data_IF_557833865857
#
_entry.id   IF_557833865857
#
_cell.length_a   1.000
_cell.length_b   1.000
_cell.length_c   1.000
_cell.angle_alpha   90.00
_cell.angle_beta   90.00
_cell.angle_gamma   90.00
#
_symmetry.space_group_name_H-M   'P 1'
#
loop_
_entity.id
_entity.type
_entity.pdbx_description
1 polymer ?
#
# COMPACT_ATOMS: atom_id res chain seq x y z
N UNK A 1 -0.21 -7.60 25.30
CA UNK A 1 0.03 -6.43 24.54
C UNK A 1 -0.90 -6.73 23.39
N UNK A 2 -1.85 -6.36 22.56
CA UNK A 2 -2.88 -6.53 21.77
C UNK A 2 -1.73 -6.44 20.42
N UNK A 3 -1.88 -7.50 19.48
CA UNK A 3 -1.26 -7.66 18.01
C UNK A 3 -1.61 -6.52 17.99
N UNK A 4 -1.12 -5.40 17.09
CA UNK A 4 -1.64 -4.29 16.36
C UNK A 4 -2.43 -5.10 15.09
N UNK A 5 -3.22 -4.48 14.75
CA UNK A 5 -4.08 -5.20 13.34
C UNK A 5 -3.94 -4.36 12.50
N UNK A 6 -4.03 -4.50 10.93
CA UNK A 6 -4.15 -3.49 10.38
C UNK A 6 -5.35 -2.43 10.53
N UNK A 7 -6.32 -3.22 10.71
CA UNK A 7 -7.72 -2.61 10.78
C UNK A 7 -7.94 -1.44 12.40
N UNK A 8 -7.02 -1.86 13.06
CA UNK A 8 -6.82 -0.52 14.46
C UNK A 8 -5.79 0.76 14.06
N UNK A 9 -5.18 0.89 12.78
CA UNK A 9 -4.20 1.63 12.25
C UNK A 9 -4.86 2.90 11.83
N UNK A 10 -4.65 4.23 12.46
CA UNK A 10 -5.45 5.53 12.05
C UNK A 10 -4.66 6.14 11.30
N UNK A 11 -3.22 5.74 10.59
CA UNK A 11 -2.67 5.66 9.05
C UNK A 11 -1.68 5.17 9.05
N UNK A 12 -1.57 4.62 7.29
CA UNK A 12 -1.22 4.22 6.67
C UNK A 12 -0.49 4.70 5.65
N UNK A 13 1.10 4.43 5.99
CA UNK A 13 2.09 5.00 4.70
C UNK A 13 2.49 3.84 3.97
N UNK A 14 2.87 3.93 2.86
CA UNK A 14 3.45 3.32 1.52
C UNK A 14 4.70 3.91 1.15
N UNK A 15 5.97 2.96 1.20
CA UNK A 15 6.66 3.41 1.10
C UNK A 15 7.93 2.50 0.36
N UNK A 16 7.97 3.34 -1.07
CA UNK A 16 8.66 2.41 -1.94
C UNK A 16 9.08 3.76 -2.92
N UNK A 17 10.72 3.41 -3.38
CA UNK A 17 11.37 3.93 -4.14
C UNK A 17 12.17 3.22 -5.56
N UNK A 18 12.48 4.53 -6.67
CA UNK A 18 13.00 4.20 -7.88
C UNK A 18 11.85 3.42 -8.17
N UNK A 19 12.38 2.00 -8.79
CA UNK A 19 11.16 0.90 -9.79
C UNK A 19 10.39 0.67 -8.46
N UNK A 20 10.27 0.30 -7.48
CA UNK A 20 9.52 0.05 -6.86
C UNK A 20 8.41 1.20 -6.23
N UNK A 21 9.06 2.63 -6.40
CA UNK A 21 7.63 3.36 -6.77
C UNK A 21 6.35 3.39 -7.53
N UNK A 22 6.11 2.55 -8.42
CA UNK A 22 5.28 2.00 -9.40
C UNK A 22 4.45 1.04 -8.65
N UNK A 23 4.86 0.33 -7.47
CA UNK A 23 4.11 -0.58 -6.58
C UNK A 23 3.30 0.28 -5.51
N UNK A 24 4.31 0.62 -5.27
CA UNK A 24 4.09 2.35 -3.60
C UNK A 24 2.72 2.82 -4.39
N UNK A 25 2.87 3.85 -5.71
CA UNK A 25 1.59 4.20 -5.74
C UNK A 25 0.69 3.35 -6.49
N UNK A 26 0.40 2.18 -7.10
CA UNK A 26 0.01 1.57 -7.16
C UNK A 26 -1.11 1.21 -5.98
N UNK A 27 -0.15 0.70 -4.88
CA UNK A 27 -1.08 0.08 -3.72
C UNK A 27 -1.64 1.28 -2.91
N UNK A 28 -1.33 2.40 -3.16
CA UNK A 28 -2.21 3.68 -2.28
C UNK A 28 -2.55 3.83 -3.04
N UNK A 29 -3.28 4.13 -4.54
CA UNK A 29 -4.24 4.35 -5.08
C UNK A 29 -5.37 3.60 -5.04
N UNK A 30 -5.41 2.04 -4.85
CA UNK A 30 -6.45 1.18 -4.73
C UNK A 30 -6.42 1.53 -3.40
N UNK A 31 -5.80 1.39 -2.40
CA UNK A 31 -5.77 1.62 -0.77
C UNK A 31 -6.77 3.27 -0.48
N UNK A 32 -6.39 3.72 -0.84
CA UNK A 32 -7.31 4.77 -0.63
C UNK A 32 -8.59 5.51 -0.91
N UNK A 33 -8.58 4.49 -1.72
CA UNK A 33 -10.28 4.41 -2.76
C UNK A 33 -11.36 3.62 -1.24
N UNK A 34 -10.73 3.06 0.03
CA UNK A 34 -11.29 1.64 0.74
C UNK A 34 -10.97 2.46 2.45
N UNK A 35 -10.12 2.91 2.28
CA UNK A 35 -9.09 3.88 3.78
C UNK A 35 -9.11 5.07 3.72
N UNK A 36 -9.20 5.85 4.30
CA UNK A 36 -8.47 6.68 4.65
C UNK A 36 -7.42 7.01 4.71
N UNK A 37 -6.27 8.19 5.14
CA UNK A 37 -5.16 8.45 5.71
C UNK A 37 -4.32 7.68 5.28
N UNK A 38 -4.17 7.72 4.06
CA UNK A 38 -3.25 6.93 3.21
C UNK A 38 -2.15 7.80 2.10
N UNK A 39 -1.04 7.54 3.03
CA UNK A 39 0.50 8.26 2.30
C UNK A 39 1.27 7.84 1.94
N UNK A 40 1.77 8.18 0.83
CA UNK A 40 2.79 7.28 -0.15
C UNK A 40 3.80 7.79 -0.18
N UNK A 41 5.19 7.60 -0.21
CA UNK A 41 6.40 7.52 -0.16
C UNK A 41 7.00 7.26 -1.10
N UNK A 42 8.00 7.77 -2.19
CA UNK A 42 7.95 7.47 -3.20
C UNK A 42 9.91 8.12 -3.22
N UNK A 43 10.18 8.70 -1.79
CA UNK A 43 11.77 9.49 -2.38
C UNK A 43 11.83 10.14 -0.86
N UNK A 44 13.08 11.29 -0.44
CA UNK A 44 12.70 12.36 0.14
C UNK A 44 11.93 13.42 -0.07
N UNK A 45 10.58 13.02 -0.80
CA UNK A 45 9.81 14.61 -0.88
C UNK A 45 9.35 15.36 0.10
N UNK A 46 9.47 16.28 -0.24
CA UNK A 46 8.89 17.52 0.47
C UNK A 46 8.10 17.25 1.96
N UNK A 47 7.11 16.25 1.42
CA UNK A 47 6.24 15.62 2.46
C UNK A 47 6.51 14.65 3.63
N UNK A 48 7.70 14.34 3.21
CA UNK A 48 8.42 13.24 4.06
C UNK A 48 8.39 13.55 5.86
N UNK A 49 9.27 14.47 5.82
CA UNK A 49 9.29 14.94 7.76
C UNK A 49 7.82 14.75 8.17
N UNK A 50 6.38 15.39 7.49
CA UNK A 50 5.61 15.85 7.83
C UNK A 50 4.58 14.24 8.18
N UNK A 51 4.86 13.41 6.87
CA UNK A 51 4.46 11.95 7.31
C UNK A 51 4.98 11.40 8.84
N UNK A 52 6.15 11.73 8.46
CA UNK A 52 7.45 11.00 9.58
C UNK A 52 6.41 11.63 10.77
N UNK A 53 6.20 12.87 11.46
CA UNK A 53 5.80 13.53 12.51
C UNK A 53 4.95 12.94 13.16
N UNK A 54 3.97 12.28 11.80
CA UNK A 54 2.39 12.15 12.13
C UNK A 54 2.48 10.47 12.45
N UNK A 55 3.52 9.53 12.19
CA UNK A 55 3.75 8.12 12.47
C UNK A 55 4.42 7.76 14.20
N UNK A 56 3.54 6.83 14.34
CA UNK A 56 3.14 6.59 15.89
C UNK A 56 3.93 4.66 16.15
N UNK A 57 3.44 4.16 16.93
CA UNK A 57 3.23 3.00 17.26
C UNK A 57 1.45 2.32 17.00
N UNK A 58 0.54 3.36 16.20
CA UNK A 58 -0.24 3.26 16.27
C UNK A 58 -0.37 3.11 14.49
N UNK A 59 0.95 3.58 14.04
CA UNK A 59 1.00 3.88 12.37
C UNK A 59 1.28 2.36 11.76
N UNK A 60 0.54 2.32 10.42
CA UNK A 60 1.10 0.82 9.80
C UNK A 60 2.05 1.66 8.66
N UNK A 61 2.86 0.95 8.37
CA UNK A 61 4.15 1.33 7.45
C UNK A 61 4.32 -0.05 6.13
N UNK A 62 3.94 -0.17 5.02
CA UNK A 62 4.48 -0.72 4.08
C UNK A 62 5.94 -1.07 3.46
N UNK A 63 6.50 -1.14 3.50
CA UNK A 63 8.02 -1.16 2.93
C UNK A 63 7.88 -2.01 1.81
N UNK A 64 7.97 -1.74 0.59
CA UNK A 64 8.46 -2.47 -0.72
C UNK A 64 9.63 -1.82 -1.40
N UNK A 65 10.55 -2.96 -1.54
CA UNK A 65 11.75 -2.85 -2.22
C UNK A 65 11.87 -4.61 -2.40
N UNK A 66 12.45 -4.24 -3.98
CA UNK A 66 12.92 -5.55 -4.72
C UNK A 66 14.57 -5.27 -4.58
N UNK A 67 15.24 -6.41 -5.61
CA UNK A 67 16.85 -6.55 -6.71
C UNK A 67 17.17 -5.11 -6.39
N UNK A 68 18.04 -4.23 -6.37
CA UNK A 68 19.03 -3.18 -6.35
C UNK A 68 18.63 -2.37 -5.18
N UNK A 69 17.75 -2.85 -4.56
CA UNK A 69 17.25 -2.66 -2.96
C UNK A 69 17.42 -1.02 -2.99
N UNK A 70 16.69 0.26 -3.32
CA UNK A 70 17.11 1.34 -3.22
C UNK A 70 17.32 1.61 -1.57
N UNK A 71 18.66 2.44 -1.94
CA UNK A 71 18.97 3.03 -0.11
C UNK A 71 17.81 3.55 0.25
N UNK A 72 17.11 4.83 -0.33
CA UNK A 72 15.92 5.61 -0.04
C UNK A 72 15.34 4.53 0.70
N UNK A 73 14.71 3.69 0.41
CA UNK A 73 13.55 3.21 0.79
C UNK A 73 14.06 2.27 2.04
N UNK A 74 15.26 1.88 2.42
CA UNK A 74 15.94 1.32 3.29
C UNK A 74 16.28 2.71 4.42
N UNK A 75 16.48 3.69 4.28
CA UNK A 75 16.80 4.98 4.97
C UNK A 75 15.71 5.41 5.66
N UNK A 76 14.49 5.49 4.51
CA UNK A 76 12.60 5.72 5.16
C UNK A 76 12.30 4.54 5.86
N UNK A 77 12.72 3.45 5.81
CA UNK A 77 12.04 2.22 6.84
C UNK A 77 12.74 3.00 8.11
N UNK A 78 13.77 2.90 7.86
CA UNK A 78 15.02 3.21 9.36
C UNK A 78 14.12 4.25 10.23
N UNK A 79 13.47 5.14 9.61
CA UNK A 79 13.23 6.45 10.07
C UNK A 79 11.82 5.99 10.68
N UNK A 80 11.10 5.09 9.86
CA UNK A 80 9.28 4.29 10.25
C UNK A 80 9.74 4.03 11.54
N UNK A 81 11.07 2.91 11.46
CA UNK A 81 11.29 2.38 13.16
C UNK A 81 11.85 3.40 13.94
N UNK A 82 11.94 4.16 13.73
CA UNK A 82 12.45 4.75 14.87
C UNK A 82 11.02 5.98 15.32
N UNK A 83 9.99 5.81 14.58
CA UNK A 83 8.94 6.24 15.19
C UNK A 83 7.95 4.52 15.59
N UNK A 84 8.41 4.26 15.70
CA UNK A 84 8.11 2.57 16.35
C UNK A 84 6.57 2.14 15.61
N UNK A 85 7.04 2.60 14.45
CA UNK A 85 5.53 2.05 13.53
C UNK A 85 5.33 0.42 13.43
N UNK A 86 4.29 -0.03 13.20
CA UNK A 86 4.52 -1.80 12.43
C UNK A 86 4.21 -1.86 11.54
N UNK A 87 5.28 -2.22 11.14
CA UNK A 87 6.51 -2.53 9.45
C UNK A 87 5.83 -3.74 8.47
N UNK A 88 5.21 -3.94 7.62
CA UNK A 88 5.09 -4.95 6.74
C UNK A 88 6.12 -4.76 5.42
N UNK A 89 7.00 -5.64 5.74
CA UNK A 89 7.69 -5.44 4.25
C UNK A 89 7.09 -6.04 3.13
N UNK A 90 7.59 -6.22 1.69
CA UNK A 90 6.60 -6.72 0.44
C UNK A 90 8.44 -6.74 -0.14
N UNK A 91 9.12 -7.83 -0.35
CA UNK A 91 10.01 -7.97 -0.89
C UNK A 91 10.30 -9.20 -1.70
N UNK A 92 11.59 -9.70 -2.46
CA UNK A 92 11.46 -11.05 -3.34
C UNK A 92 12.30 -12.17 -2.14
N UNK A 93 13.54 -11.55 -1.47
CA UNK A 93 14.10 -12.74 -0.72
C UNK A 93 14.34 -12.31 1.03
N UNK A 94 14.89 -13.11 1.91
CA UNK A 94 15.12 -13.59 3.04
C UNK A 94 16.78 -12.11 3.54
N UNK A 95 17.01 -11.81 2.36
CA UNK A 95 18.71 -11.36 2.43
C UNK A 95 18.11 -9.71 2.34
N UNK A 96 17.13 -9.49 1.84
CA UNK A 96 16.58 -8.03 1.86
C UNK A 96 17.09 -6.68 2.88
N UNK A 97 17.50 -6.09 2.74
CA UNK A 97 18.02 -5.00 3.81
C UNK A 97 16.45 -4.51 4.64
N UNK A 98 15.13 -4.41 3.90
CA UNK A 98 14.20 -4.46 4.97
C UNK A 98 13.39 -5.11 5.56
N UNK A 99 13.82 -6.30 5.27
CA UNK A 99 13.53 -7.74 5.85
C UNK A 99 14.38 -7.39 7.72
N UNK A 100 14.83 -7.18 8.24
CA UNK A 100 15.45 -6.38 9.50
C UNK A 100 14.48 -5.64 10.10
N UNK A 101 13.85 -4.47 9.06
CA UNK A 101 13.44 -3.72 10.02
C UNK A 101 12.09 -3.77 9.97
N UNK A 102 11.41 -5.31 9.44
CA UNK A 102 9.97 -5.92 9.58
C UNK A 102 9.82 -6.34 10.55
N UNK A 103 8.10 -6.30 11.03
CA UNK A 103 7.41 -7.12 12.01
C UNK A 103 6.84 -8.26 11.32
N UNK A 104 6.49 -8.21 9.86
CA UNK A 104 5.83 -8.92 8.71
C UNK A 104 6.92 -9.20 7.67
N UNK A 105 6.77 -9.54 7.15
CA UNK A 105 7.49 -9.97 5.73
C UNK A 105 6.72 -10.85 4.74
N UNK A 106 6.62 -10.32 3.54
CA UNK A 106 5.94 -11.21 2.73
C UNK A 106 6.86 -11.31 1.29
N UNK A 107 7.54 -12.52 1.15
CA UNK A 107 8.65 -12.97 0.38
C UNK A 107 7.32 -12.93 -1.04
N UNK A 108 8.08 -12.34 -2.04
CA UNK A 108 7.59 -12.76 -3.21
C UNK A 108 8.55 -12.50 -4.37
N UNK A 109 8.97 -14.00 -5.01
CA UNK A 109 10.11 -14.32 -5.95
C UNK A 109 10.22 -13.19 -6.64
N UNK A 110 11.09 -12.24 -7.19
CA UNK A 110 10.95 -11.55 -8.19
C UNK A 110 12.35 -11.43 -8.70
N UNK A 111 12.36 -12.21 -10.36
CA UNK A 111 13.59 -12.77 -10.82
C UNK A 111 14.02 -11.32 -11.59
N UNK A 112 15.31 -11.43 -11.47
CA UNK A 112 16.34 -10.42 -12.19
C UNK A 112 17.04 -10.83 -12.85
N UNK A 113 16.53 -11.96 -13.68
CA UNK A 113 17.15 -12.72 -15.17
C UNK A 113 17.18 -11.83 -16.14
N UNK A 114 16.35 -10.78 -16.33
CA UNK A 114 16.26 -9.48 -17.32
C UNK A 114 16.56 -8.16 -16.94
N UNK A 115 16.98 -7.20 -17.75
CA UNK A 115 17.41 -5.99 -17.51
C UNK A 115 15.91 -5.04 -16.31
N UNK A 116 14.52 -5.73 -16.67
CA UNK A 116 13.43 -5.55 -16.09
C UNK A 116 12.98 -6.05 -15.00
N UNK A 117 12.35 -5.97 -13.88
CA UNK A 117 11.88 -6.39 -12.93
C UNK A 117 10.48 -6.93 -13.33
N UNK A 118 10.01 -8.53 -12.92
CA UNK A 118 8.24 -8.16 -13.36
C UNK A 118 7.17 -8.19 -12.09
N UNK A 119 6.91 -7.28 -11.96
CA UNK A 119 6.05 -6.97 -10.74
C UNK A 119 4.60 -7.45 -10.60
N UNK A 120 4.62 -8.46 -11.67
CA UNK A 120 2.81 -8.67 -11.69
C UNK A 120 2.66 -9.81 -10.73
N UNK A 121 3.64 -10.00 -9.91
CA UNK A 121 3.28 -11.16 -8.84
C UNK A 121 3.33 -10.28 -7.31
N UNK A 122 3.92 -8.88 -7.19
CA UNK A 122 3.55 -8.06 -6.04
C UNK A 122 2.19 -7.27 -6.53
N UNK A 123 2.35 -6.89 -7.55
CA UNK A 123 0.70 -6.13 -7.65
C UNK A 123 -0.63 -7.00 -7.60
N UNK A 124 -0.16 -8.28 -8.16
CA UNK A 124 -1.09 -9.26 -7.56
C UNK A 124 -1.64 -9.51 -6.59
N UNK A 125 -0.50 -9.82 -5.21
CA UNK A 125 -0.83 -9.83 -3.64
C UNK A 125 -1.35 -8.48 -3.23
N UNK A 126 -0.48 -7.26 -4.40
CA UNK A 126 -1.30 -5.98 -3.32
C UNK A 126 -2.89 -6.03 -3.32
N UNK A 127 -3.55 -6.45 -4.57
CA UNK A 127 -4.66 -6.52 -5.64
C UNK A 127 -5.42 -7.00 -4.04
N UNK A 128 -5.07 -8.67 -3.98
CA UNK A 128 -5.58 -9.60 -3.24
C UNK A 128 -5.55 -9.00 -1.71
N UNK A 129 -4.11 -7.98 -1.00
CA UNK A 129 -4.74 -7.64 0.26
C UNK A 129 -5.39 -6.43 0.53
N UNK A 130 -5.68 -5.41 -0.10
CA UNK A 130 -6.71 -4.70 -0.49
C UNK A 130 -8.22 -5.34 -0.49
N UNK A 131 -8.51 -5.72 -1.11
CA UNK A 131 -9.44 -6.71 -1.42
C UNK A 131 -10.21 -7.79 0.38
N UNK A 132 -9.29 -8.90 0.36
CA UNK A 132 -9.47 -9.43 1.72
C UNK A 132 -9.27 -8.43 3.16
N UNK A 133 -8.62 -6.83 2.93
CA UNK A 133 -8.85 -5.89 3.93
C UNK A 133 -10.58 -5.51 3.72
N UNK A 134 -10.78 -5.10 2.51
CA UNK A 134 -12.14 -4.38 2.20
C UNK A 134 -12.95 -5.37 2.62
N UNK A 135 -13.44 -6.68 2.50
CA UNK A 135 -14.44 -7.71 3.23
C UNK A 135 -14.23 -8.01 4.38
N UNK A 136 -13.12 -7.31 5.38
CA UNK A 136 -13.17 -7.48 6.72
C UNK A 136 -14.29 -6.82 7.08
N UNK A 137 -14.92 -5.45 6.42
CA UNK A 137 -15.61 -3.95 6.93
C UNK A 137 -16.54 -3.89 5.89
N UNK A 138 -17.48 -4.59 4.84
CA UNK A 138 -18.05 -4.91 3.89
C UNK A 138 -18.84 -3.32 3.93
N UNK A 139 -19.92 -2.81 5.48
CA UNK A 139 -20.42 -1.54 5.52
C UNK A 139 -20.00 -0.18 5.33
N UNK A 140 -18.54 -0.89 5.76
CA UNK A 140 -17.36 0.39 5.92
C UNK A 140 -16.98 1.02 4.22
N UNK A 141 -16.41 -0.72 3.52
CA UNK A 141 -15.91 -0.20 2.79
C UNK A 141 -17.01 0.30 1.42
N UNK A 142 -18.29 -0.46 1.43
CA UNK A 142 -19.73 0.16 0.43
C UNK A 142 -19.73 1.73 0.68
N UNK A 143 -19.85 2.02 1.83
CA UNK A 143 -20.08 3.71 2.23
C UNK A 143 -19.09 4.12 1.50
N UNK A 144 -17.86 3.99 1.68
CA UNK A 144 -16.19 4.40 1.38
C UNK A 144 -16.34 4.67 -0.04
N UNK A 145 -16.64 3.69 -0.73
CA UNK A 145 -16.39 3.38 -2.07
C UNK A 145 -17.92 3.97 -2.90
N UNK A 146 -18.87 4.31 -2.22
CA UNK A 146 -20.13 5.19 -2.93
C UNK A 146 -19.79 5.96 -2.70
N UNK A 147 -19.44 6.98 -1.63
CA UNK A 147 -18.62 8.21 -1.48
C UNK A 147 -17.63 8.53 -2.85
N UNK A 148 -17.08 7.88 -2.81
CA UNK A 148 -15.27 8.08 -4.21
C UNK A 148 -15.94 7.66 -5.40
N UNK A 149 -16.97 7.18 -5.25
CA UNK A 149 -17.97 6.96 -7.02
C UNK A 149 -18.45 8.12 -7.38
N UNK A 150 -19.43 8.75 -6.57
CA UNK A 150 -20.13 10.28 -6.18
C UNK A 150 -18.89 11.12 -6.83
N UNK A 151 -17.99 11.20 -6.16
CA UNK A 151 -17.01 12.38 -6.45
C UNK A 151 -16.31 12.22 -7.97
N UNK A 152 -16.00 10.68 -8.17
CA UNK A 152 -15.95 10.49 -9.25
C UNK A 152 -16.15 10.83 -10.69
N UNK A 153 -18.14 10.73 -10.27
CA UNK A 153 -19.03 11.04 -11.21
C UNK A 153 -19.04 12.84 -11.25
N UNK A 154 -18.56 13.46 -10.41
CA UNK A 154 -18.81 14.59 -10.52
C UNK A 154 -17.73 15.31 -10.82
N UNK A 155 -16.70 14.71 -10.69
CA UNK A 155 -15.56 15.25 -11.27
C UNK A 155 -15.17 14.73 -12.65
N UNK A 156 -16.18 13.94 -13.42
CA UNK A 156 -16.34 13.30 -14.81
C UNK A 156 -14.91 12.52 -15.23
N UNK A 157 -14.32 11.75 -14.41
CA UNK A 157 -12.93 11.12 -14.67
C UNK A 157 -12.56 10.03 -15.43
N UNK A 158 -14.58 8.94 -15.39
CA UNK A 158 -14.22 7.99 -15.90
C UNK A 158 -15.49 7.93 -17.16
N UNK A 159 -15.17 7.41 -18.55
CA UNK A 159 -16.37 7.05 -19.01
C UNK A 159 -17.02 5.73 -18.58
N UNK A 160 -18.32 6.13 -18.64
CA UNK A 160 -19.52 5.20 -17.70
C UNK A 160 -19.09 4.14 -19.14
N UNK A 161 -18.76 3.11 -18.61
CA UNK A 161 -18.69 1.57 -19.15
C UNK A 161 -19.84 0.95 -18.96
N UNK A 162 -20.80 0.68 -19.81
CA UNK A 162 -22.10 -0.41 -19.48
C UNK A 162 -21.83 -1.56 -18.67
N UNK A 163 -20.51 -2.08 -19.02
CA UNK A 163 -19.69 -3.71 -18.22
C UNK A 163 -19.56 -3.24 -16.67
N UNK A 164 -19.26 -1.81 -16.25
CA UNK A 164 -18.74 -1.92 -15.05
C UNK A 164 -20.47 -1.45 -14.24
N UNK A 165 -21.82 -0.90 -14.95
CA UNK A 165 -22.88 -0.65 -14.48
C UNK A 165 -23.18 -2.33 -14.01
N UNK A 166 -23.05 -2.62 -15.01
CA UNK A 166 -23.42 -4.39 -15.22
C UNK A 166 -22.83 -5.09 -14.21
N UNK A 167 -21.74 -5.22 -13.98
CA UNK A 167 -21.15 -6.07 -13.32
C UNK A 167 -21.53 -5.50 -11.47
N UNK A 168 -22.07 -4.21 -10.81
CA UNK A 168 -22.28 -3.56 -9.85
C UNK A 168 -24.06 -4.42 -9.88
N UNK A 169 -24.43 -4.15 -10.87
CA UNK A 169 -26.14 -4.70 -10.77
C UNK A 169 -26.11 -6.28 -10.16
N UNK A 170 -25.15 -7.06 -10.99
CA UNK A 170 -24.67 -8.59 -10.51
C UNK A 170 -24.10 -8.75 -9.39
N UNK A 171 -23.25 -7.82 -8.73
CA UNK A 171 -22.36 -7.86 -7.29
C UNK A 171 -22.97 -6.73 -6.69
N UNK A 172 -23.88 -6.81 -5.95
CA UNK A 172 -24.05 -5.95 -4.80
C UNK A 172 -23.56 -6.19 -3.62
N UNK A 173 -22.54 -5.09 -2.81
CA UNK A 173 -21.37 -5.16 -1.86
C UNK A 173 -22.05 -5.58 -0.66
#
# INVERSE_FOLDING_TARGET
MEKMTFLTSNQISIIGCMSSASLALFFGNILSKTFSGVDVLHGHGVNAPAIFQQLSEKSLVFLISFPQYAKTTVELGRFAVGEKAYIVAITDNNNSPIVPLADIVFLIPVNMQSYMESYSAPMALISVLVNALAERHPEKTEKVLLKYDEYSSQMNLYKVSRERIKYREENPI
#
